data_IF_351533054461
#
_entry.id   IF_351533054461
#
_cell.length_a   1.000
_cell.length_b   1.000
_cell.length_c   1.000
_cell.angle_alpha   90.00
_cell.angle_beta   90.00
_cell.angle_gamma   90.00
#
_symmetry.space_group_name_H-M   'P 1'
#
loop_
_entity.id
_entity.type
_entity.pdbx_description
1 polymer ?
#
# COMPACT_ATOMS: atom_id res chain seq x y z
N UNK A 1 15.04 -7.65 21.65
CA UNK A 1 15.44 -6.52 20.24
C UNK A 1 16.80 -6.94 19.79
N UNK A 2 17.89 -7.34 20.19
CA UNK A 2 18.83 -8.18 19.93
C UNK A 2 18.87 -8.55 18.54
N UNK A 3 17.46 -9.62 18.56
CA UNK A 3 17.59 -10.42 16.82
C UNK A 3 16.58 -9.43 15.75
N UNK A 4 16.15 -8.48 16.40
CA UNK A 4 15.78 -7.59 15.72
C UNK A 4 16.74 -6.88 14.90
N UNK A 5 17.82 -6.19 16.01
CA UNK A 5 18.90 -5.24 15.66
C UNK A 5 20.03 -6.61 14.47
N UNK A 6 19.85 -7.44 15.03
CA UNK A 6 20.68 -8.16 13.87
C UNK A 6 19.85 -8.48 12.81
N UNK A 7 18.83 -8.54 12.39
CA UNK A 7 18.16 -9.07 11.65
C UNK A 7 17.76 -7.91 10.30
N UNK A 8 18.02 -6.63 11.00
CA UNK A 8 18.21 -4.77 10.50
C UNK A 8 19.74 -4.98 9.58
N UNK A 9 20.84 -5.30 10.55
CA UNK A 9 22.00 -5.51 9.74
C UNK A 9 22.65 -6.25 9.38
N UNK A 10 21.70 -7.25 9.29
CA UNK A 10 22.86 -8.37 8.89
C UNK A 10 21.93 -8.72 7.03
N UNK A 11 20.12 -8.92 7.12
CA UNK A 11 19.71 -9.05 6.57
C UNK A 11 18.82 -7.85 5.29
N UNK A 12 18.46 -6.77 6.42
CA UNK A 12 17.92 -5.81 6.11
C UNK A 12 16.32 -5.48 6.28
N UNK A 13 15.58 -6.70 6.68
CA UNK A 13 14.41 -7.13 6.64
C UNK A 13 14.14 -8.28 7.33
N UNK A 14 12.59 -8.74 8.20
CA UNK A 14 12.35 -9.86 8.74
C UNK A 14 11.02 -9.62 8.89
N UNK A 15 10.04 -10.91 9.04
CA UNK A 15 8.51 -10.95 8.87
C UNK A 15 8.69 -11.01 10.35
N UNK A 16 7.55 -10.85 10.95
CA UNK A 16 7.42 -10.59 12.39
C UNK A 16 5.67 -11.49 12.31
N UNK A 17 5.89 -12.57 13.40
CA UNK A 17 4.54 -13.09 13.57
C UNK A 17 4.26 -12.87 15.26
N UNK A 18 2.74 -13.22 15.72
CA UNK A 18 2.38 -13.17 17.20
C UNK A 18 2.04 -11.74 16.98
N UNK A 19 2.60 -10.68 16.30
CA UNK A 19 2.29 -9.16 16.31
C UNK A 19 1.08 -8.72 17.18
N UNK A 20 0.15 -9.29 17.22
CA UNK A 20 -0.79 -8.66 18.50
C UNK A 20 -1.94 -7.97 17.84
N UNK A 21 -1.66 -7.49 16.32
CA UNK A 21 -2.65 -7.18 15.53
C UNK A 21 -3.69 -8.50 15.02
N UNK A 22 -4.84 -7.75 15.12
CA UNK A 22 -6.28 -8.81 14.81
C UNK A 22 -6.62 -9.44 13.82
N UNK A 23 -6.38 -10.89 13.39
CA UNK A 23 -6.47 -11.44 12.05
C UNK A 23 -7.32 -11.34 11.38
N UNK A 24 -8.89 -10.75 11.61
CA UNK A 24 -9.71 -9.99 10.93
C UNK A 24 -9.64 -8.88 10.64
N UNK A 25 -8.89 -7.63 11.18
CA UNK A 25 -8.57 -6.56 10.92
C UNK A 25 -7.22 -6.47 9.76
N UNK A 26 -6.41 -7.65 9.76
CA UNK A 26 -5.96 -7.78 8.01
C UNK A 26 -6.24 -8.60 7.01
N UNK A 27 -7.21 -9.28 7.16
CA UNK A 27 -8.08 -9.96 6.69
C UNK A 27 -9.19 -8.66 5.96
N UNK A 28 -9.75 -8.14 6.88
CA UNK A 28 -10.82 -7.07 5.91
C UNK A 28 -9.93 -6.61 5.62
N UNK A 29 -8.78 -5.49 5.38
CA UNK A 29 -8.12 -4.38 4.90
C UNK A 29 -7.43 -5.02 3.89
N UNK A 30 -7.26 -6.45 3.85
CA UNK A 30 -7.10 -7.09 2.53
C UNK A 30 -8.12 -7.42 1.36
N UNK A 31 -8.99 -7.53 2.30
CA UNK A 31 -10.29 -7.66 1.21
C UNK A 31 -11.23 -6.34 0.63
N UNK A 32 -11.18 -5.54 1.32
CA UNK A 32 -11.52 -3.94 1.23
C UNK A 32 -10.50 -3.50 -0.10
N UNK A 33 -9.01 -3.75 -0.08
CA UNK A 33 -7.89 -3.51 -1.06
C UNK A 33 -8.27 -4.00 -1.87
N UNK A 34 -8.63 -5.63 -2.57
CA UNK A 34 -8.89 -6.06 -3.48
C UNK A 34 -10.04 -5.03 -3.99
N UNK A 35 -11.28 -5.23 -2.93
CA UNK A 35 -12.23 -4.68 -3.95
C UNK A 35 -12.24 -3.37 -4.30
N UNK A 36 -11.61 -2.45 -3.69
CA UNK A 36 -11.12 -1.00 -4.24
C UNK A 36 -10.11 -1.23 -5.87
N UNK A 37 -9.10 -2.34 -5.75
CA UNK A 37 -8.54 -2.55 -6.81
C UNK A 37 -9.37 -3.25 -8.31
N UNK A 38 -10.18 -3.84 -7.65
CA UNK A 38 -11.32 -4.58 -8.79
C UNK A 38 -12.41 -3.42 -9.60
N UNK A 39 -12.58 -2.40 -9.10
CA UNK A 39 -13.21 -1.38 -9.42
C UNK A 39 -12.88 -0.89 -10.90
N UNK A 40 -14.12 -0.32 -11.61
CA UNK A 40 -13.54 0.33 -13.05
C UNK A 40 -12.62 1.28 -12.55
N UNK A 41 -11.80 1.60 -13.91
CA UNK A 41 -10.45 3.15 -13.76
C UNK A 41 -11.79 4.42 -13.71
N UNK A 42 -12.60 4.29 -14.37
CA UNK A 42 -13.32 5.59 -13.95
C UNK A 42 -13.92 5.72 -12.43
N UNK A 43 -13.84 4.82 -11.51
CA UNK A 43 -14.29 4.84 -10.00
C UNK A 43 -12.89 5.05 -9.34
N UNK A 44 -12.01 4.46 -9.86
CA UNK A 44 -10.52 4.50 -9.40
C UNK A 44 -9.73 5.95 -9.46
N UNK A 45 -10.05 6.36 -10.70
CA UNK A 45 -10.08 7.49 -10.75
C UNK A 45 -10.46 8.76 -10.33
N UNK A 46 -11.11 8.50 -9.97
CA UNK A 46 -12.33 9.53 -8.55
C UNK A 46 -11.12 9.74 -7.67
N UNK A 47 -10.60 8.95 -7.35
CA UNK A 47 -9.90 9.28 -5.91
C UNK A 47 -8.45 9.28 -6.08
N UNK A 48 -8.06 9.91 -7.32
CA UNK A 48 -6.86 10.20 -8.40
C UNK A 48 -6.49 11.87 -7.38
N UNK A 49 -5.35 11.91 -7.54
CA UNK A 49 -4.37 13.56 -6.76
C UNK A 49 -5.35 14.96 -7.84
N UNK A 50 -5.91 15.80 -7.56
CA UNK A 50 -5.96 16.99 -8.60
C UNK A 50 -4.63 17.34 -9.27
N UNK A 51 -4.25 17.89 -10.32
CA UNK A 51 -3.48 18.01 -11.11
C UNK A 51 -2.17 19.65 -10.62
N UNK A 52 -3.46 20.18 -9.11
CA UNK A 52 -2.74 21.34 -8.37
C UNK A 52 -2.19 20.78 -7.14
N UNK A 53 -2.24 19.16 -7.12
CA UNK A 53 -1.79 19.16 -5.27
C UNK A 53 -0.68 18.39 -5.53
N UNK A 54 -0.09 19.21 -3.96
CA UNK A 54 0.73 19.07 -3.61
C UNK A 54 1.82 17.80 -3.21
N UNK A 55 1.23 16.77 -2.84
CA UNK A 55 1.19 15.62 -2.52
C UNK A 55 0.47 15.07 -3.55
N UNK A 56 1.02 13.79 -4.03
CA UNK A 56 0.38 12.63 -4.86
C UNK A 56 -0.43 11.74 -3.98
N UNK A 57 -1.38 12.49 -3.17
CA UNK A 57 -2.10 11.42 -2.28
C UNK A 57 -3.57 11.11 -2.84
N UNK A 58 -3.72 9.73 -2.98
CA UNK A 58 -5.18 8.85 -4.11
C UNK A 58 -4.35 8.01 -4.69
N UNK A 59 -5.33 7.85 -5.69
CA UNK A 59 -5.25 6.23 -6.63
C UNK A 59 -4.34 6.97 -7.72
N UNK A 60 -3.27 6.15 -8.16
CA UNK A 60 -2.27 5.97 -9.21
C UNK A 60 -1.45 5.00 -9.99
N UNK A 61 -0.86 5.15 -10.75
CA UNK A 61 -0.12 4.30 -11.94
C UNK A 61 0.97 4.17 -12.27
N UNK A 62 1.87 3.34 -12.04
CA UNK A 62 3.16 3.92 -12.50
C UNK A 62 3.36 4.07 -14.18
N UNK A 63 4.20 5.03 -14.23
CA UNK A 63 4.08 5.22 -15.90
C UNK A 63 4.50 4.13 -16.96
N UNK A 64 3.89 4.27 -18.45
CA UNK A 64 3.93 2.97 -18.96
C UNK A 64 5.26 2.51 -19.52
N UNK A 65 5.99 2.83 -19.15
CA UNK A 65 7.26 2.36 -19.18
C UNK A 65 8.11 1.43 -18.32
N UNK A 66 7.26 1.76 -16.62
CA UNK A 66 7.41 0.87 -15.62
C UNK A 66 7.34 -0.61 -16.47
N UNK A 67 8.33 -1.80 -15.93
CA UNK A 67 8.35 -3.13 -16.20
C UNK A 67 6.76 -3.36 -15.40
N UNK A 68 6.75 -3.39 -14.12
CA UNK A 68 5.73 -3.85 -12.92
C UNK A 68 4.42 -3.24 -13.07
N UNK A 69 4.36 -2.24 -14.12
CA UNK A 69 2.80 -1.49 -14.53
C UNK A 69 2.14 -1.26 -13.01
N UNK A 70 2.17 -1.25 -12.07
CA UNK A 70 1.97 -1.31 -11.07
C UNK A 70 0.95 -0.28 -10.41
N UNK A 71 -0.59 -0.45 -10.54
CA UNK A 71 -1.81 0.66 -9.63
C UNK A 71 -1.35 0.73 -8.25
N UNK A 72 -1.54 1.93 -7.66
CA UNK A 72 -1.34 2.26 -6.13
C UNK A 72 -2.20 3.25 -5.65
N UNK A 73 -2.59 3.32 -4.10
CA UNK A 73 -3.51 4.24 -3.65
C UNK A 73 -2.40 4.50 -2.20
N UNK A 74 -2.14 5.95 -2.56
CA UNK A 74 -1.49 6.54 -1.35
C UNK A 74 -2.18 7.01 -0.63
N UNK A 75 -2.11 7.00 1.22
CA UNK A 75 -3.26 8.07 1.89
C UNK A 75 -2.49 8.19 2.91
N UNK A 76 -2.71 9.68 3.13
CA UNK A 76 -1.53 10.03 4.25
C UNK A 76 -2.61 10.21 5.51
N UNK A 77 -1.77 10.24 6.93
CA UNK A 77 -2.63 10.66 7.99
C UNK A 77 -3.12 11.69 7.65
N UNK A 78 -4.43 12.12 8.67
CA UNK A 78 -5.47 13.34 8.83
C UNK A 78 -4.51 14.47 9.14
#
# INVERSE_FOLDING_TARGET
>A
MEVITQACSEYGSFQLVNHGISLDLIKEAMELSRTFFDYSDEEKNKGSPSSDATLPAGYNRQPLHSSDKNEYLLVFPP
#
